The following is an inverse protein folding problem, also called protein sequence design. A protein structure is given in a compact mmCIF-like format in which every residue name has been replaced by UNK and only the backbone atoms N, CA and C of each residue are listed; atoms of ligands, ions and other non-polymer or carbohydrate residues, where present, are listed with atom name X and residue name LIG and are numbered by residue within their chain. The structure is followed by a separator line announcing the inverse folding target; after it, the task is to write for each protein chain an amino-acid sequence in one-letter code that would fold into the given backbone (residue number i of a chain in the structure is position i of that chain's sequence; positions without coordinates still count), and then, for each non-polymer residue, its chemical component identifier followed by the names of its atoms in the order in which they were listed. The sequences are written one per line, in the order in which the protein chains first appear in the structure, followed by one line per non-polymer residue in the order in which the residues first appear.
data_IF_767360875087
#
_entry.id   IF_767360875087
#
_cell.length_a   1.000
_cell.length_b   1.000
_cell.length_c   1.000
_cell.angle_alpha   90.00
_cell.angle_beta   90.00
_cell.angle_gamma   90.00
#
_symmetry.space_group_name_H-M   'P 1'
#
loop_
_entity.id
_entity.type
_entity.pdbx_description
1 polymer ?
#
# COMPACT_ATOMS: atom_id res chain seq x y z
N UNK A 1 -5.81 -40.85 -25.78
CA UNK A 1 -5.69 -39.81 -25.03
C UNK A 1 -5.06 -38.60 -24.78
N UNK A 2 -5.72 -37.26 -25.18
CA UNK A 2 -5.55 -36.05 -25.91
C UNK A 2 -5.01 -34.89 -24.85
N UNK A 3 -3.97 -34.44 -24.50
CA UNK A 3 -3.65 -33.74 -23.54
C UNK A 3 -4.31 -32.24 -23.85
N UNK A 4 -5.57 -31.91 -23.01
CA UNK A 4 -5.52 -30.33 -23.03
C UNK A 4 -4.74 -29.41 -22.86
N UNK A 5 -4.20 -28.67 -23.71
CA UNK A 5 -3.37 -27.60 -23.04
C UNK A 5 -3.50 -27.11 -22.37
N UNK A 6 -2.91 -26.54 -20.59
CA UNK A 6 -3.28 -25.85 -19.69
C UNK A 6 -3.37 -24.62 -20.54
N UNK A 7 -4.27 -24.27 -20.69
CA UNK A 7 -4.69 -22.51 -20.53
C UNK A 7 -4.42 -22.00 -19.31
N UNK A 8 -3.61 -20.71 -19.77
CA UNK A 8 -2.64 -20.11 -18.92
C UNK A 8 -4.04 -19.20 -17.65
N UNK A 9 -4.01 -19.51 -16.46
CA UNK A 9 -5.13 -18.98 -16.00
C UNK A 9 -5.25 -17.19 -16.19
N UNK A 10 -6.37 -16.94 -16.46
CA UNK A 10 -6.87 -15.26 -17.39
C UNK A 10 -7.35 -15.04 -16.09
N UNK A 11 -5.63 -14.49 -15.24
CA UNK A 11 -6.33 -13.58 -14.10
C UNK A 11 -7.09 -11.99 -14.39
N UNK A 12 -8.45 -12.37 -14.09
CA UNK A 12 -9.24 -11.30 -14.20
C UNK A 12 -9.51 -10.54 -12.95
N UNK A 13 -8.59 -9.28 -13.23
CA UNK A 13 -8.39 -8.53 -12.49
C UNK A 13 -9.88 -7.71 -12.08
N UNK A 14 -10.49 -8.12 -10.75
CA UNK A 14 -11.16 -7.31 -10.37
C UNK A 14 -11.49 -5.72 -10.24
N UNK A 15 -11.92 -4.69 -11.29
CA UNK A 15 -11.79 -3.43 -11.04
C UNK A 15 -12.33 -2.78 -9.77
N UNK A 16 -13.16 -3.47 -8.81
CA UNK A 16 -13.51 -3.29 -7.70
C UNK A 16 -12.72 -3.45 -6.36
N UNK A 17 -11.29 -3.82 -6.77
CA UNK A 17 -9.87 -3.54 -5.97
C UNK A 17 -8.95 -2.84 -6.81
N UNK A 18 -8.63 -2.86 -8.08
CA UNK A 18 -8.07 -1.84 -8.64
C UNK A 18 -8.49 -0.36 -8.16
N UNK A 19 -9.51 -0.13 -8.02
CA UNK A 19 -9.98 1.08 -7.64
C UNK A 19 -9.61 2.06 -6.55
N UNK A 20 -9.99 1.28 -5.85
CA UNK A 20 -8.92 1.67 -4.02
C UNK A 20 -7.34 1.79 -3.80
N UNK A 21 -6.86 1.02 -5.23
CA UNK A 21 -5.81 0.87 -4.84
C UNK A 21 -5.01 1.98 -5.60
N UNK A 22 -5.39 2.80 -6.82
CA UNK A 22 -5.08 3.94 -8.11
C UNK A 22 -5.20 4.62 -6.56
N UNK A 23 -6.68 4.89 -6.04
CA UNK A 23 -6.81 5.92 -5.04
C UNK A 23 -6.11 6.14 -3.94
N UNK A 24 -5.49 5.36 -3.54
CA UNK A 24 -4.15 5.16 -2.69
C UNK A 24 -3.20 5.86 -3.01
N UNK A 25 -2.60 5.20 -4.01
CA UNK A 25 -1.39 5.57 -4.67
C UNK A 25 -1.76 7.45 -5.49
N UNK A 26 -2.67 7.67 -6.10
CA UNK A 26 -2.58 8.96 -6.44
C UNK A 26 -3.37 10.16 -5.20
N UNK A 27 -3.75 9.51 -4.31
CA UNK A 27 -4.16 10.24 -3.04
C UNK A 27 -2.98 11.60 -2.48
N UNK A 28 -1.72 10.88 -2.47
CA UNK A 28 -1.33 12.17 -2.08
C UNK A 28 -0.43 12.98 -3.24
N UNK A 29 -0.55 12.59 -4.15
CA UNK A 29 0.04 13.08 -5.29
C UNK A 29 -0.69 14.18 -5.57
N UNK A 30 -2.33 14.17 -5.29
CA UNK A 30 -3.21 15.40 -5.89
C UNK A 30 -3.26 16.10 -4.57
N UNK A 31 -3.04 15.87 -3.37
CA UNK A 31 -2.93 16.31 -2.37
C UNK A 31 -1.89 17.32 -2.39
N UNK A 32 -0.68 16.97 -2.99
CA UNK A 32 0.39 17.63 -2.97
C UNK A 32 0.24 19.36 -4.03
N UNK A 33 -0.92 19.07 -5.22
CA UNK A 33 -0.97 19.80 -5.91
C UNK A 33 -1.80 21.23 -5.54
N UNK A 34 -2.32 21.10 -4.31
CA UNK A 34 -3.43 21.78 -3.99
C UNK A 34 -2.96 22.43 -2.79
N UNK A 35 -2.25 21.72 -2.29
CA UNK A 35 -1.26 22.71 -0.64
C UNK A 35 0.03 21.11 0.02
N UNK A 36 0.63 21.57 -0.28
CA UNK A 36 1.79 20.70 0.34
C UNK A 36 1.15 19.81 1.65
N UNK A 37 1.16 20.97 2.86
CA UNK A 37 0.58 20.19 3.94
C UNK A 37 -0.73 18.92 3.72
N UNK A 38 -1.69 19.31 2.71
CA UNK A 38 -2.27 18.25 2.75
C UNK A 38 -2.06 17.14 1.94
N UNK A 39 -1.34 17.42 1.32
CA UNK A 39 -0.34 16.31 0.63
C UNK A 39 0.03 15.22 1.52
N UNK A 40 1.31 15.96 2.37
CA UNK A 40 1.95 15.02 3.36
C UNK A 40 0.75 14.81 4.85
N UNK A 41 -0.44 15.66 4.79
CA UNK A 41 -1.33 14.86 5.90
C UNK A 41 -1.83 13.50 5.40
N UNK A 42 -2.44 13.33 3.81
CA UNK A 42 -3.25 12.26 3.31
C UNK A 42 -2.00 10.93 3.22
N UNK A 43 -0.92 11.60 2.46
CA UNK A 43 0.82 10.21 2.35
C UNK A 43 0.89 9.67 3.96
N UNK A 44 0.57 10.60 4.73
CA UNK A 44 0.81 9.41 6.22
C UNK A 44 -0.40 8.62 6.25
N UNK A 45 -1.72 9.03 6.20
CA UNK A 45 -2.63 8.57 6.44
C UNK A 45 -2.54 7.10 5.20
N UNK A 46 -2.30 7.42 3.97
CA UNK A 46 -2.04 6.16 2.98
C UNK A 46 -1.20 5.24 3.47
N UNK A 47 0.01 6.04 4.51
CA UNK A 47 1.14 4.87 4.30
C UNK A 47 0.90 4.13 5.72
N UNK A 48 0.01 5.18 6.96
CA UNK A 48 -0.06 4.53 7.90
C UNK A 48 -1.12 3.47 7.91
N UNK A 49 -1.85 3.60 7.05
CA UNK A 49 -3.33 2.62 6.27
C UNK A 49 -2.52 1.51 6.19
N UNK A 50 -1.38 1.56 4.78
CA UNK A 50 -0.66 0.61 4.39
C UNK A 50 0.06 -0.30 5.26
N UNK A 51 0.79 0.37 6.20
CA UNK A 51 1.61 -0.69 7.27
C UNK A 51 0.35 -1.20 7.52
N UNK A 52 -0.28 -1.02 8.12
CA UNK A 52 -1.46 -1.99 9.20
C UNK A 52 -1.47 -2.46 8.77
N UNK A 53 -2.47 -2.59 7.45
CA UNK A 53 -2.81 -3.66 6.38
C UNK A 53 -1.72 -4.99 5.69
N UNK A 54 -0.82 -4.04 5.36
CA UNK A 54 0.52 -5.53 5.21
C UNK A 54 0.62 -6.16 6.83
N UNK A 55 0.48 -5.58 7.82
CA UNK A 55 0.60 -6.37 9.02
C UNK A 55 -0.02 -7.18 9.45
N UNK A 56 -1.75 -6.78 9.02
CA UNK A 56 -2.78 -7.86 9.25
C UNK A 56 -2.59 -9.25 8.54
N UNK A 57 -2.14 -8.70 6.63
CA UNK A 57 -2.01 -9.59 6.17
C UNK A 57 -0.76 -10.82 6.45
N UNK A 58 0.40 -9.75 7.12
CA UNK A 58 1.62 -10.82 7.52
C UNK A 58 1.13 -12.01 8.04
N UNK A 59 0.43 -11.46 9.73
CA UNK A 59 -0.22 -12.47 10.37
C UNK A 59 -0.68 -13.55 9.93
N UNK A 60 -1.83 -13.08 8.77
CA UNK A 60 -2.07 -14.87 8.41
C UNK A 60 -1.58 -15.50 7.31
N UNK A 61 -0.52 -15.07 6.85
CA UNK A 61 0.34 -15.45 6.02
C UNK A 61 1.58 -16.67 6.55
N UNK A 62 1.52 -17.18 5.51
CA UNK A 62 2.87 -18.39 5.25
C UNK A 62 3.76 -17.97 6.17
N UNK A 63 4.91 -18.91 6.54
CA UNK A 63 5.92 -18.39 7.53
C UNK A 63 6.88 -18.08 6.34
N UNK A 64 6.66 -18.82 5.59
CA UNK A 64 8.25 -18.25 3.97
C UNK A 64 8.05 -16.70 3.79
N UNK A 65 6.65 -16.24 3.63
CA UNK A 65 5.92 -14.62 3.04
C UNK A 65 6.43 -13.87 4.56
N UNK A 66 5.66 -14.03 5.55
CA UNK A 66 5.55 -13.28 6.80
C UNK A 66 6.52 -12.70 6.70
N UNK A 67 7.97 -12.60 6.72
CA UNK A 67 9.50 -11.92 7.27
C UNK A 67 9.11 -10.67 6.07
N UNK A 68 8.96 -11.19 4.42
CA UNK A 68 9.07 -9.92 3.88
C UNK A 68 7.91 -9.09 3.97
N UNK A 69 6.76 -9.47 4.15
CA UNK A 69 5.59 -8.70 5.03
C UNK A 69 5.76 -7.96 5.88
N UNK A 70 6.12 -8.29 6.81
CA UNK A 70 6.71 -7.78 8.07
C UNK A 70 7.30 -6.56 7.91
N UNK A 71 8.66 -6.67 6.95
CA UNK A 71 9.78 -5.90 6.59
C UNK A 71 8.63 -4.68 5.64
N UNK A 72 8.32 -4.90 5.00
CA UNK A 72 6.95 -4.14 3.61
C UNK A 72 6.09 -3.28 5.03
N UNK A 73 5.68 -4.14 6.19
CA UNK A 73 4.77 -3.19 6.64
C UNK A 73 5.68 -1.99 8.04
N UNK A 74 6.81 -2.81 8.15
CA UNK A 74 7.50 -1.92 8.91
C UNK A 74 8.79 -0.47 8.22
N UNK A 75 8.70 -0.67 7.09
CA UNK A 75 8.72 0.11 5.86
C UNK A 75 7.96 1.29 5.88
N UNK A 76 6.96 0.93 5.52
CA UNK A 76 5.69 1.85 5.14
C UNK A 76 5.39 2.64 6.96
N UNK A 77 5.36 1.99 7.61
CA UNK A 77 5.66 2.76 9.14
C UNK A 77 6.78 3.89 9.35
N UNK A 78 7.58 3.56 8.88
CA UNK A 78 9.27 4.16 9.23
C UNK A 78 8.88 5.27 7.89
N UNK A 79 8.36 5.26 6.88
CA UNK A 79 8.24 6.60 6.07
C UNK A 79 6.67 7.54 6.41
N UNK A 80 5.98 6.55 6.83
CA UNK A 80 4.52 7.37 7.99
C UNK A 80 5.70 8.30 9.00
N UNK A 81 6.55 7.38 9.63
CA UNK A 81 7.08 8.42 10.80
C UNK A 81 7.95 9.64 10.65
N UNK A 82 8.51 9.16 9.28
CA UNK A 82 9.14 10.14 8.69
C UNK A 82 8.58 11.11 7.87
N UNK A 83 7.27 11.19 7.22
CA UNK A 83 6.33 11.94 6.54
C UNK A 83 5.82 13.08 7.65
N UNK A 84 5.52 12.03 9.29
CA UNK A 84 4.82 13.11 9.77
C UNK A 84 5.78 13.71 10.60
N UNK A 85 7.17 13.70 11.11
CA UNK A 85 8.24 14.81 11.42
C UNK A 85 8.29 15.80 9.89
N UNK A 86 8.35 15.85 8.93
CA UNK A 86 8.22 16.20 8.15
C UNK A 86 7.24 17.40 8.16
N UNK A 87 5.90 16.72 8.29
CA UNK A 87 4.45 17.68 8.30
C UNK A 87 4.89 18.57 10.01
N UNK A 88 5.02 18.03 10.80
CA UNK A 88 5.34 19.07 12.07
C UNK A 88 6.60 20.07 12.14
N UNK A 89 7.51 19.75 10.92
CA UNK A 89 8.69 20.70 10.73
C UNK A 89 8.44 21.91 10.25
N UNK A 90 7.37 21.33 9.24
CA UNK A 90 6.85 21.98 8.41
C UNK A 90 5.69 23.56 8.61
N UNK A 91 5.05 22.72 9.39
CA UNK A 91 4.22 23.60 10.53
C UNK A 91 4.25 24.76 11.36
#
# INVERSE_FOLDING_TARGET
MSQDPQRPPTVRIDPRIIIPMVGIIAAPFIGFLFDPNIGLFILILCLAGMAWMTWNIALQAPPQQQRTLKMGAIMNAVMAVLACILFVVRL
#
